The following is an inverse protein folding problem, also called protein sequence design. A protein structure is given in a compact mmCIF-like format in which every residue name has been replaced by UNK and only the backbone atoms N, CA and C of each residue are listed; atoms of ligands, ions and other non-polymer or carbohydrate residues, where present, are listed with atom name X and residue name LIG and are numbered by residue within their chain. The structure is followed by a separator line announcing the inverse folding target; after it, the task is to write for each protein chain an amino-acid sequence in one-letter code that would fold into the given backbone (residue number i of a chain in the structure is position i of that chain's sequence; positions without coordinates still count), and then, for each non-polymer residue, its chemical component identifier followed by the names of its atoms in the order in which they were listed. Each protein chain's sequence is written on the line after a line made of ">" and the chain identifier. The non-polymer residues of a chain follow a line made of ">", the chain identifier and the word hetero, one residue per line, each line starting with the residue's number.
data_IF_339103874541
#
_entry.id   IF_339103874541
#
_cell.length_a   1.000
_cell.length_b   1.000
_cell.length_c   1.000
_cell.angle_alpha   90.00
_cell.angle_beta   90.00
_cell.angle_gamma   90.00
#
_symmetry.space_group_name_H-M   'P 1'
#
loop_
_entity.id
_entity.type
_entity.pdbx_description
1 polymer ?
#
# COMPACT_ATOMS: atom_id res chain seq x y z
N UNK A 1 12.85 32.97 7.56
CA UNK A 1 11.43 33.04 7.18
C UNK A 1 11.66 31.57 6.04
N UNK A 2 10.08 30.72 6.67
CA UNK A 2 9.78 29.57 5.40
C UNK A 2 9.31 30.15 4.25
N UNK A 3 9.60 29.65 3.59
CA UNK A 3 9.65 29.59 1.92
C UNK A 3 8.75 28.51 1.35
N UNK A 4 8.77 27.23 1.58
CA UNK A 4 8.20 26.31 1.50
C UNK A 4 7.98 25.44 2.57
N UNK A 5 6.84 24.11 2.54
CA UNK A 5 6.85 22.93 3.28
C UNK A 5 6.59 21.68 2.11
N UNK A 6 7.12 20.91 2.71
CA UNK A 6 6.69 19.62 2.26
C UNK A 6 6.05 18.98 2.80
N UNK A 7 5.03 18.32 2.31
CA UNK A 7 4.17 17.01 3.60
C UNK A 7 4.69 15.61 3.07
N UNK A 8 4.85 14.58 3.98
CA UNK A 8 4.59 13.21 3.94
C UNK A 8 2.81 13.35 3.60
N UNK A 9 3.05 12.06 2.95
CA UNK A 9 1.59 11.68 1.78
C UNK A 9 0.72 10.44 3.24
N UNK A 10 1.51 9.67 3.06
CA UNK A 10 0.56 8.38 3.75
C UNK A 10 1.03 8.38 5.39
N UNK A 11 0.03 8.58 5.74
CA UNK A 11 -0.09 8.50 7.33
C UNK A 11 0.31 9.89 8.16
N UNK A 12 0.25 11.11 6.97
CA UNK A 12 0.45 12.18 7.32
C UNK A 12 -0.82 13.13 6.97
N UNK A 13 -0.96 13.28 5.31
CA UNK A 13 -2.34 13.74 5.17
C UNK A 13 -3.16 12.76 4.70
N UNK A 14 -3.26 11.52 3.86
CA UNK A 14 -3.87 10.50 3.85
C UNK A 14 -3.72 9.17 5.21
N UNK A 15 -4.61 8.51 5.50
CA UNK A 15 -4.81 7.91 6.59
C UNK A 15 -4.80 6.49 5.91
N UNK A 16 -3.19 6.16 5.86
CA UNK A 16 -2.91 5.04 5.60
C UNK A 16 -3.61 3.50 5.60
N UNK A 17 -3.96 3.50 6.86
CA UNK A 17 -4.46 2.28 7.14
C UNK A 17 -6.05 2.29 6.64
N UNK A 18 -6.61 3.59 6.43
CA UNK A 18 -8.27 2.88 5.73
C UNK A 18 -8.10 3.27 4.23
N UNK A 19 -7.02 3.40 3.89
CA UNK A 19 -6.44 3.05 2.14
C UNK A 19 -6.39 1.83 1.83
N UNK A 20 -5.07 1.36 2.69
CA UNK A 20 -4.15 0.15 2.35
C UNK A 20 -4.80 -1.11 2.57
N UNK A 21 -5.24 -0.89 4.13
CA UNK A 21 -5.69 -2.25 4.72
C UNK A 21 -6.76 -2.93 4.10
N UNK A 22 -7.92 -2.26 3.76
CA UNK A 22 -8.87 -2.77 2.62
C UNK A 22 -8.39 -3.88 1.01
N UNK A 23 -7.13 -2.88 0.40
CA UNK A 23 -6.27 -3.65 -0.26
C UNK A 23 -6.09 -4.52 -0.55
N UNK A 24 -5.42 -5.18 0.87
CA UNK A 24 -4.33 -6.14 1.06
C UNK A 24 -4.97 -7.35 0.13
N UNK A 25 -6.64 -7.50 1.09
CA UNK A 25 -7.21 -8.86 0.84
C UNK A 25 -7.50 -9.19 -0.62
N UNK A 26 -8.10 -8.32 -1.58
CA UNK A 26 -8.60 -8.58 -2.86
C UNK A 26 -6.99 -8.57 -3.35
N UNK A 27 -6.28 -7.97 -2.82
CA UNK A 27 -4.67 -7.73 -3.72
C UNK A 27 -4.50 -9.73 -3.56
N UNK A 28 -4.57 -10.15 -2.55
CA UNK A 28 -4.11 -11.51 -2.40
C UNK A 28 -4.91 -12.37 -2.92
N UNK A 29 -6.44 -12.16 -3.34
CA UNK A 29 -7.12 -13.23 -3.74
C UNK A 29 -7.00 -13.24 -5.30
N UNK A 30 -6.45 -12.11 -5.78
CA UNK A 30 -6.11 -11.80 -7.12
C UNK A 30 -5.38 -12.70 -7.60
N UNK A 31 -4.32 -12.57 -7.25
CA UNK A 31 -2.76 -12.95 -6.59
C UNK A 31 -2.67 -14.68 -6.77
N UNK A 32 -3.61 -15.17 -5.94
CA UNK A 32 -3.30 -16.64 -5.50
C UNK A 32 -4.50 -17.17 -6.60
N UNK A 33 -5.48 -16.18 -7.70
CA UNK A 33 -5.97 -16.59 -8.93
C UNK A 33 -5.55 -16.47 -10.02
N UNK A 34 -4.40 -15.42 -9.83
CA UNK A 34 -3.79 -15.54 -11.27
C UNK A 34 -2.39 -16.73 -10.77
N UNK A 35 -2.00 -17.50 -9.98
CA UNK A 35 -1.30 -18.32 -9.74
C UNK A 35 -1.93 -19.61 -10.19
N UNK A 36 -3.15 -19.86 -9.97
CA UNK A 36 -4.06 -21.09 -10.10
C UNK A 36 -4.46 -21.59 -8.81
N UNK A 37 -3.97 -20.80 -7.83
CA UNK A 37 -4.74 -21.78 -6.44
C UNK A 37 -5.43 -20.63 -5.61
N UNK A 38 -6.72 -22.10 -4.92
CA UNK A 38 -7.60 -21.16 -4.77
C UNK A 38 -7.45 -20.37 -3.13
N UNK A 39 -8.63 -19.01 -3.26
CA UNK A 39 -8.29 -18.12 -2.67
C UNK A 39 -9.29 -18.10 -1.31
N UNK A 40 -8.58 -19.43 -0.84
CA UNK A 40 -8.94 -19.89 0.77
C UNK A 40 -8.07 -19.59 1.72
N UNK A 41 -9.33 -19.39 3.07
CA UNK A 41 -8.76 -18.54 4.44
C UNK A 41 -7.24 -19.10 4.60
N UNK A 42 -6.98 -20.64 4.60
CA UNK A 42 -5.52 -20.67 4.84
C UNK A 42 -4.43 -20.76 3.73
N UNK A 43 -4.93 -20.21 3.20
CA UNK A 43 -3.68 -19.93 1.84
C UNK A 43 -3.73 -18.12 1.84
N UNK A 44 -4.87 -17.45 2.07
CA UNK A 44 -5.03 -16.12 2.62
C UNK A 44 -4.36 -15.51 3.41
N UNK A 45 -4.63 -15.71 4.98
CA UNK A 45 -4.25 -15.74 6.21
C UNK A 45 -2.51 -15.81 6.56
N UNK A 46 -1.49 -16.61 5.64
CA UNK A 46 -0.59 -16.61 6.06
C UNK A 46 0.41 -15.53 5.27
N UNK A 47 -0.46 -15.37 4.00
CA UNK A 47 0.03 -14.06 2.93
C UNK A 47 -0.26 -13.01 3.72
N UNK A 48 -1.55 -12.83 4.29
CA UNK A 48 -1.60 -11.26 5.06
C UNK A 48 -0.65 -11.37 6.34
N UNK A 49 0.05 -12.28 7.17
CA UNK A 49 0.30 -12.54 8.18
C UNK A 49 1.77 -11.63 7.90
N UNK A 50 2.06 -11.95 6.43
CA UNK A 50 3.53 -11.65 6.06
C UNK A 50 3.59 -10.07 5.35
N UNK A 51 2.28 -9.61 4.96
CA UNK A 51 2.51 -8.42 4.56
C UNK A 51 2.24 -6.90 5.89
N UNK A 52 1.79 -7.68 6.75
CA UNK A 52 1.61 -7.08 8.64
C UNK A 52 0.28 -6.69 8.65
N UNK A 53 -0.78 -7.87 8.05
CA UNK A 53 -2.27 -7.76 8.80
C UNK A 53 -2.45 -9.02 10.01
N UNK A 54 -2.45 -8.64 10.46
CA UNK A 54 -2.88 -9.56 12.30
C UNK A 54 -4.61 -9.30 12.74
N UNK A 55 -4.62 -9.99 12.76
CA UNK A 55 -6.38 -10.23 13.45
C UNK A 55 -7.52 -9.43 12.38
N UNK A 56 -7.30 -9.21 11.03
CA UNK A 56 -7.82 -8.62 10.44
C UNK A 56 -7.88 -6.79 10.37
N UNK A 57 -5.95 -6.70 11.37
CA UNK A 57 -5.62 -5.46 11.68
C UNK A 57 -4.66 -4.78 11.37
N UNK A 58 -4.01 -4.11 10.18
CA UNK A 58 -2.75 -3.49 9.67
C UNK A 58 -2.00 -3.28 10.65
N UNK A 59 -0.63 -3.81 10.73
CA UNK A 59 0.26 -3.14 11.77
C UNK A 59 1.19 -2.09 11.34
N UNK A 60 0.92 -1.19 11.99
CA UNK A 60 1.63 0.32 11.75
C UNK A 60 3.48 -0.09 11.36
N UNK A 61 4.05 -1.60 12.07
CA UNK A 61 5.43 -1.64 11.92
C UNK A 61 5.45 -3.08 11.29
N UNK A 62 3.93 -3.50 10.25
CA UNK A 62 4.40 -4.43 9.22
C UNK A 62 4.81 -4.06 8.05
N UNK A 63 5.71 -4.77 7.60
CA UNK A 63 6.03 -5.31 6.14
C UNK A 63 4.90 -4.13 4.77
N UNK A 64 3.88 -4.34 4.65
CA UNK A 64 3.40 -2.81 4.50
C UNK A 64 3.06 -1.51 4.05
N UNK A 65 3.94 -1.06 5.47
CA UNK A 65 4.40 0.17 6.21
C UNK A 65 5.86 0.56 5.66
N UNK A 66 6.90 -0.26 5.03
CA UNK A 66 8.03 0.21 5.45
C UNK A 66 8.85 -0.37 3.86
N UNK A 67 8.14 -1.74 3.62
CA UNK A 67 8.84 -2.82 2.65
C UNK A 67 8.92 -2.06 1.37
N UNK A 68 9.69 -2.26 0.59
CA UNK A 68 9.67 -2.19 -1.10
C UNK A 68 8.70 -3.36 -1.40
N UNK A 69 8.03 -3.72 -2.62
CA UNK A 69 7.47 -4.10 -3.21
C UNK A 69 8.00 -5.61 -3.24
N UNK A 70 9.48 -5.46 -3.58
CA UNK A 70 10.43 -5.91 -3.80
C UNK A 70 10.73 -7.34 -2.60
N UNK A 71 10.86 -6.95 -1.78
CA UNK A 71 11.16 -7.47 -0.32
C UNK A 71 9.69 -8.28 0.47
N UNK A 72 8.65 -7.57 -0.01
CA UNK A 72 7.31 -8.06 -0.28
C UNK A 72 7.25 -9.29 -0.49
N UNK A 73 7.63 -9.34 -2.11
CA UNK A 73 7.24 -10.63 -3.11
C UNK A 73 7.95 -11.66 -2.88
N UNK A 74 9.41 -11.25 -2.20
CA UNK A 74 10.22 -12.40 -2.05
C UNK A 74 9.63 -13.16 -0.65
N UNK A 75 8.85 -12.04 0.68
CA UNK A 75 8.08 -13.23 1.47
C UNK A 75 7.48 -13.92 1.41
N UNK A 76 6.28 -13.21 0.21
CA UNK A 76 5.92 -14.06 -0.32
C UNK A 76 5.45 -15.42 -0.69
N UNK A 77 6.71 -15.45 -1.52
CA UNK A 77 7.49 -16.65 -2.34
C UNK A 77 7.85 -17.54 -1.62
N UNK A 78 8.32 -17.24 -0.05
CA UNK A 78 8.38 -18.42 0.92
C UNK A 78 7.29 -19.14 1.34
N UNK A 79 6.35 -18.07 1.73
CA UNK A 79 5.15 -18.89 2.09
C UNK A 79 4.25 -19.56 0.59
N UNK A 80 4.57 -19.56 -0.45
CA UNK A 80 4.19 -20.08 -1.61
C UNK A 80 4.84 -20.95 -2.23
N UNK A 81 5.78 -21.31 -1.66
CA UNK A 81 7.28 -22.66 -2.63
C UNK A 81 6.68 -23.64 -2.50
N UNK A 82 5.75 -24.03 -1.45
CA UNK A 82 5.20 -24.99 -1.37
C UNK A 82 3.58 -25.60 -2.29
N UNK A 83 3.25 -24.46 -3.06
CA UNK A 83 2.01 -24.90 -3.88
C UNK A 83 2.66 -24.41 -5.05
N UNK A 84 3.72 -23.09 -5.23
CA UNK A 84 4.54 -22.82 -6.60
C UNK A 84 5.39 -23.35 -6.19
N UNK A 85 6.38 -23.80 -6.61
CA UNK A 85 7.50 -23.83 -6.60
C UNK A 85 8.48 -23.11 -7.64
N UNK A 86 9.67 -22.23 -7.80
CA UNK A 86 10.39 -21.59 -8.80
C UNK A 86 9.55 -20.31 -8.82
N UNK A 87 8.69 -19.74 -8.23
CA UNK A 87 8.57 -18.09 -8.31
C UNK A 87 9.20 -16.85 -8.28
N UNK A 88 9.23 -16.51 -9.82
CA UNK A 88 10.24 -15.33 -9.94
C UNK A 88 10.05 -14.31 -8.82
N UNK A 89 10.36 -13.08 -7.99
CA UNK A 89 10.51 -12.61 -6.91
C UNK A 89 9.97 -11.46 -7.71
N UNK A 90 10.70 -11.03 -8.73
CA UNK A 90 10.24 -9.77 -9.89
C UNK A 90 9.09 -10.06 -10.98
N UNK A 91 8.70 -11.06 -11.24
CA UNK A 91 7.01 -11.10 -11.85
C UNK A 91 6.29 -11.26 -10.72
N UNK A 92 6.53 -11.54 -9.14
CA UNK A 92 5.67 -11.51 -8.15
C UNK A 92 5.42 -10.35 -7.73
N UNK A 93 6.66 -9.09 -7.88
CA UNK A 93 6.66 -7.83 -7.55
C UNK A 93 5.65 -7.26 -8.21
N UNK A 94 5.83 -7.19 -9.75
CA UNK A 94 5.52 -6.51 -10.88
C UNK A 94 3.38 -6.89 -10.72
N UNK A 95 3.34 -8.39 -10.13
CA UNK A 95 1.49 -8.29 -9.72
C UNK A 95 1.40 -7.72 -8.89
N UNK A 96 1.93 -7.46 -7.18
CA UNK A 96 1.43 -6.56 -6.19
C UNK A 96 1.33 -5.56 -6.99
N UNK A 97 2.52 -4.80 -7.54
CA UNK A 97 2.59 -3.66 -8.02
C UNK A 97 1.03 -2.85 -9.16
N UNK A 98 1.07 -4.18 -9.30
CA UNK A 98 -0.48 -3.50 -10.76
C UNK A 98 -1.73 -3.86 -9.74
N UNK A 99 -2.00 -5.04 -9.15
CA UNK A 99 -2.68 -5.50 -8.23
C UNK A 99 -3.43 -4.30 -6.75
N UNK A 100 -2.37 -3.56 -6.70
CA UNK A 100 -2.37 -2.52 -5.77
C UNK A 100 -2.39 -1.19 -6.28
N UNK A 101 -1.92 -1.07 -7.96
CA UNK A 101 -2.42 0.28 -8.08
C UNK A 101 -3.95 -0.20 -9.30
N UNK A 102 -4.38 -1.03 -9.63
CA UNK A 102 -5.54 -1.21 -9.70
C UNK A 102 -6.99 -1.18 -9.13
N UNK A 103 -6.60 -1.48 -7.63
CA UNK A 103 -7.29 -1.29 -6.58
C UNK A 103 -7.29 0.00 -6.02
N UNK A 104 -6.28 0.85 -6.19
CA UNK A 104 -6.35 2.84 -5.90
C UNK A 104 -6.70 3.26 -6.60
N UNK A 105 -6.94 2.70 -8.01
CA UNK A 105 -7.88 3.46 -9.17
C UNK A 105 -9.15 3.51 -8.82
N UNK A 106 -9.50 2.53 -8.57
CA UNK A 106 -10.86 2.52 -7.90
C UNK A 106 -11.65 3.34 -6.86
N UNK A 107 -10.71 4.26 -5.98
CA UNK A 107 -10.97 4.90 -4.73
C UNK A 107 -11.11 6.42 -5.76
N UNK A 108 -12.16 7.28 -5.26
CA UNK A 108 -12.69 7.93 -5.75
C UNK A 108 -12.36 9.40 -4.61
N UNK A 109 -12.48 8.90 -3.60
CA UNK A 109 -12.11 9.91 -2.54
C UNK A 109 -11.45 9.42 -1.18
N UNK A 110 -10.04 9.92 -1.27
CA UNK A 110 -9.05 8.93 -0.25
C UNK A 110 -9.27 9.76 1.14
N UNK A 111 -9.56 8.71 2.19
CA UNK A 111 -9.52 9.33 3.66
C UNK A 111 -8.54 9.72 3.72
N UNK A 112 -8.94 11.13 4.46
CA UNK A 112 -7.71 12.23 4.86
C UNK A 112 -8.49 12.28 6.61
N UNK A 113 -6.83 12.65 7.57
CA UNK A 113 -6.98 12.94 8.63
C UNK A 113 -8.02 14.12 8.73
N UNK A 114 -7.80 15.05 8.37
CA UNK A 114 -8.54 16.40 8.82
C UNK A 114 -8.69 16.76 7.22
N UNK A 115 -9.51 18.20 6.60
CA UNK A 115 -9.69 18.80 5.80
C UNK A 115 -8.72 19.51 6.06
N UNK A 116 -7.39 19.46 5.29
CA UNK A 116 -6.30 20.37 4.81
C UNK A 116 -6.33 21.24 3.93
N UNK A 117 -7.66 22.00 3.41
CA UNK A 117 -7.80 23.06 2.56
C UNK A 117 -7.84 24.43 3.41
N UNK A 118 -8.38 24.41 4.60
CA UNK A 118 -7.57 25.55 5.39
C UNK A 118 -6.64 26.07 5.89
N UNK A 119 -5.58 24.81 6.11
CA UNK A 119 -4.14 24.78 6.40
C UNK A 119 -3.68 25.37 4.94
N UNK A 120 -3.67 24.77 3.78
CA UNK A 120 -3.26 25.25 2.38
C UNK A 120 -3.34 26.60 1.87
N UNK A 121 -5.05 27.13 2.18
CA UNK A 121 -4.99 28.19 1.88
C UNK A 121 -4.36 29.20 2.54
N UNK A 122 -4.44 28.89 3.91
CA UNK A 122 -3.42 29.81 4.70
C UNK A 122 -2.03 30.10 4.07
N UNK A 123 -1.44 28.75 4.08
CA UNK A 123 -0.08 28.87 3.65
C UNK A 123 -0.19 29.92 2.09
N UNK A 124 -1.00 29.34 1.20
CA UNK A 124 -1.20 30.27 0.12
C UNK A 124 -1.05 31.83 -0.08
N UNK A 125 -1.82 32.46 0.96
CA UNK A 125 -2.16 33.62 1.46
C UNK A 125 -0.78 34.41 2.36
N UNK A 126 0.05 33.32 2.63
CA UNK A 126 1.22 33.86 2.87
C UNK A 126 2.55 33.62 1.93
N UNK A 127 2.04 33.34 1.26
CA UNK A 127 3.13 33.00 -0.17
C UNK A 127 3.87 31.62 0.03
N UNK A 128 3.87 30.81 1.08
CA UNK A 128 4.42 29.34 1.69
C UNK A 128 4.25 28.66 0.48
N UNK A 129 5.36 27.86 -0.38
CA UNK A 129 4.70 27.02 -1.29
C UNK A 129 4.34 25.76 -0.89
N UNK A 130 4.06 25.07 -1.11
CA UNK A 130 3.75 23.65 -0.75
C UNK A 130 4.10 22.24 -1.58
N UNK A 131 4.44 21.20 -1.46
CA UNK A 131 4.80 20.20 -2.19
C UNK A 131 4.63 18.85 -0.92
N UNK A 132 4.48 17.72 -1.73
CA UNK A 132 4.41 16.33 -1.51
C UNK A 132 5.49 15.59 -1.64
N UNK A 133 6.07 14.80 -0.12
CA UNK A 133 6.91 13.77 -0.42
C UNK A 133 6.66 12.74 -0.53
N UNK A 134 6.89 11.83 -1.39
CA UNK A 134 6.31 10.05 -0.66
C UNK A 134 7.32 9.43 -1.60
N UNK A 135 7.36 7.88 -0.56
CA UNK A 135 7.85 7.24 -1.41
C UNK A 135 6.99 6.14 -2.83
N UNK A 136 5.82 6.26 -2.62
CA UNK A 136 5.02 5.64 -3.66
C UNK A 136 5.91 5.67 -4.98
N UNK A 137 4.61 4.98 -5.75
CA UNK A 137 5.02 4.83 -6.96
C UNK A 137 4.41 6.37 -7.92
N UNK A 138 4.48 6.79 -8.40
CA UNK A 138 3.98 7.94 -9.32
C UNK A 138 2.50 7.71 -10.07
N UNK A 139 2.06 6.45 -10.30
CA UNK A 139 0.93 6.32 -10.35
C UNK A 139 -0.46 6.15 -9.08
N UNK A 140 -0.31 6.10 -7.87
CA UNK A 140 -0.05 6.23 -6.67
C UNK A 140 0.21 7.43 -6.29
N UNK A 141 0.41 8.92 -6.82
CA UNK A 141 0.53 10.35 -6.24
C UNK A 141 -0.52 10.87 -6.93
#
# INVERSE_FOLDING_TARGET
>A
MIKGILFDKDGTIIDFFKVWQPAVRPVLINLLSFLDLSPTMDNILPLEEAIGIKNDVLDPEGALAWKPYEQIAADLAVILEKERPNLEIGALQMLLERYFSEHFQTITDYPVFTDMSVLFEELRKRKIKIGIVTTDNSDAT
#
